data_IF_728530943203
#
_entry.id   IF_728530943203
#
_cell.length_a   1.000
_cell.length_b   1.000
_cell.length_c   1.000
_cell.angle_alpha   90.00
_cell.angle_beta   90.00
_cell.angle_gamma   90.00
#
_symmetry.space_group_name_H-M   'P 1'
#
loop_
_entity.id
_entity.type
_entity.pdbx_description
1 polymer ?
#
# COMPACT_ATOMS: atom_id res chain seq x y z
N UNK A 1 8.48 0.11 37.94
CA UNK A 1 8.73 -0.76 36.66
C UNK A 1 8.08 -1.98 37.10
N UNK A 2 7.29 -2.23 35.34
CA UNK A 2 6.71 -3.31 35.36
C UNK A 2 7.33 -4.46 34.52
N UNK A 3 7.57 -5.80 34.03
CA UNK A 3 8.44 -6.50 33.42
C UNK A 3 7.36 -7.18 32.50
N UNK A 4 7.78 -7.49 31.64
CA UNK A 4 7.16 -8.65 30.61
C UNK A 4 8.57 -9.46 29.90
N UNK A 5 7.77 -10.13 29.48
CA UNK A 5 9.21 -11.18 28.11
C UNK A 5 8.75 -10.28 26.93
N UNK A 6 7.89 -9.75 26.30
CA UNK A 6 7.38 -9.16 25.08
C UNK A 6 6.47 -7.78 25.32
N UNK A 7 7.13 -6.93 24.50
CA UNK A 7 7.08 -5.55 24.43
C UNK A 7 6.28 -5.61 22.65
N UNK A 8 4.97 -5.05 22.63
CA UNK A 8 4.94 -4.71 21.03
C UNK A 8 4.19 -2.77 20.84
N UNK A 9 5.15 -2.55 20.41
CA UNK A 9 4.63 -0.86 20.25
C UNK A 9 3.70 -0.58 18.92
N UNK A 10 2.83 -0.37 18.84
CA UNK A 10 1.53 -0.70 17.65
C UNK A 10 0.97 -1.69 17.49
N UNK A 11 -0.40 -1.40 17.02
CA UNK A 11 -1.15 -2.99 17.11
C UNK A 11 -1.78 -2.61 15.19
N UNK A 12 -0.38 -2.10 14.87
CA UNK A 12 -0.37 -2.27 12.50
C UNK A 12 -0.09 -4.09 12.51
N UNK A 13 -0.01 -4.26 11.19
CA UNK A 13 -0.21 -5.80 10.47
C UNK A 13 0.56 -6.48 11.45
N UNK A 14 2.15 -6.36 11.64
CA UNK A 14 2.89 -7.01 12.19
C UNK A 14 2.62 -7.69 13.47
N UNK A 15 1.48 -6.85 14.34
CA UNK A 15 1.06 -7.33 15.56
C UNK A 15 0.32 -8.69 15.74
N UNK A 16 -0.43 -8.69 14.66
CA UNK A 16 -1.32 -10.13 14.55
C UNK A 16 -0.36 -11.38 14.38
N UNK A 17 0.61 -11.08 13.60
CA UNK A 17 1.49 -12.07 13.21
C UNK A 17 2.45 -12.62 14.41
N UNK A 18 2.91 -11.37 15.21
CA UNK A 18 3.41 -11.88 16.53
C UNK A 18 2.75 -12.67 17.23
N UNK A 19 1.33 -11.72 17.83
CA UNK A 19 0.46 -12.31 18.76
C UNK A 19 0.37 -13.79 18.76
N UNK A 20 -0.46 -14.61 17.17
CA UNK A 20 -0.53 -15.28 17.15
C UNK A 20 1.03 -16.77 17.46
N UNK A 21 1.99 -15.90 17.48
CA UNK A 21 3.03 -17.01 17.45
C UNK A 21 3.65 -17.00 19.06
N UNK A 22 3.22 -15.70 20.00
CA UNK A 22 3.80 -15.28 21.40
C UNK A 22 2.66 -16.09 21.89
N UNK A 23 1.71 -15.66 22.03
CA UNK A 23 0.30 -16.25 22.55
C UNK A 23 0.68 -17.68 23.22
N UNK A 24 0.63 -18.55 22.43
CA UNK A 24 1.01 -19.75 22.87
C UNK A 24 2.22 -20.56 23.65
N UNK A 25 2.74 -19.49 23.22
CA UNK A 25 4.63 -19.08 24.52
C UNK A 25 3.97 -19.35 26.39
N UNK A 26 2.76 -18.65 26.16
CA UNK A 26 1.90 -18.97 27.75
C UNK A 26 2.83 -17.21 28.45
N UNK A 27 4.04 -16.90 27.29
CA UNK A 27 4.72 -15.67 27.90
C UNK A 27 4.24 -14.13 27.91
N UNK A 28 4.34 -13.63 29.16
CA UNK A 28 3.86 -12.15 28.88
C UNK A 28 4.02 -10.98 28.06
N UNK A 29 2.94 -10.08 27.47
CA UNK A 29 2.66 -9.73 26.13
C UNK A 29 2.20 -8.44 26.55
N UNK A 30 2.76 -7.22 26.64
CA UNK A 30 2.28 -5.88 26.42
C UNK A 30 2.34 -5.26 25.00
N UNK A 31 0.94 -4.95 24.90
CA UNK A 31 0.91 -4.29 23.43
C UNK A 31 0.30 -2.57 23.93
N UNK A 32 1.28 -1.56 23.38
CA UNK A 32 0.96 -0.31 23.29
C UNK A 32 0.38 -0.04 22.45
N UNK A 33 -0.74 0.80 22.46
CA UNK A 33 -1.28 1.50 21.41
C UNK A 33 -1.61 2.61 21.66
N UNK A 34 -0.98 4.27 21.13
CA UNK A 34 -1.62 5.38 21.27
C UNK A 34 -2.17 6.05 20.58
N UNK A 35 -2.87 5.44 19.15
CA UNK A 35 -3.99 5.91 18.69
C UNK A 35 -5.42 4.69 18.24
N UNK A 36 -5.73 4.34 17.49
CA UNK A 36 -7.02 3.07 16.58
C UNK A 36 -6.26 2.14 16.47
N UNK A 37 -6.68 1.13 17.42
CA UNK A 37 -6.13 0.02 17.19
C UNK A 37 -6.38 -0.90 15.55
N UNK A 38 -5.47 -1.80 15.29
CA UNK A 38 -5.08 -1.91 14.19
C UNK A 38 -4.42 -1.38 13.02
N UNK A 39 -3.87 -0.15 13.45
CA UNK A 39 -3.30 0.92 12.90
C UNK A 39 -3.62 1.41 11.65
N UNK A 40 -2.65 1.92 10.45
CA UNK A 40 -3.18 2.28 9.42
C UNK A 40 -3.70 1.83 8.42
N UNK A 41 -3.39 0.15 7.92
CA UNK A 41 -4.17 -0.70 7.02
C UNK A 41 -5.61 -0.49 7.52
N UNK A 42 -5.68 -1.06 8.55
CA UNK A 42 -7.22 -1.28 9.25
C UNK A 42 -7.89 0.30 8.99
N UNK A 43 -7.34 1.52 10.00
CA UNK A 43 -8.23 2.24 9.98
C UNK A 43 -8.29 3.47 8.75
N UNK A 44 -7.11 4.03 8.21
CA UNK A 44 -6.74 4.79 7.28
C UNK A 44 -6.34 4.31 5.88
N UNK A 45 -6.49 2.88 5.90
CA UNK A 45 -5.41 2.45 4.25
C UNK A 45 -6.53 1.49 4.02
N UNK A 46 -5.91 0.42 3.73
CA UNK A 46 -6.28 -0.84 3.12
C UNK A 46 -7.56 -1.00 3.16
N UNK A 47 -8.41 -1.55 4.56
CA UNK A 47 -10.05 -1.89 4.55
C UNK A 47 -10.55 -0.81 3.84
N UNK A 48 -10.93 0.56 4.31
CA UNK A 48 -12.03 1.57 4.46
C UNK A 48 -11.68 1.87 2.91
N UNK A 49 -10.14 1.69 2.00
CA UNK A 49 -10.21 2.29 0.72
C UNK A 49 -10.66 1.36 -0.32
N UNK A 50 -10.30 -0.27 0.11
CA UNK A 50 -11.05 -1.36 -0.66
C UNK A 50 -12.40 -1.24 -0.67
N UNK A 51 -12.99 -0.99 0.11
CA UNK A 51 -14.48 -0.83 0.65
C UNK A 51 -14.98 0.06 -0.22
N UNK A 52 -14.64 1.29 -0.63
CA UNK A 52 -15.14 1.94 -1.12
C UNK A 52 -14.68 1.77 -2.65
N UNK A 53 -13.60 1.36 -3.12
CA UNK A 53 -12.69 0.66 -4.09
C UNK A 53 -13.98 -0.11 -4.74
N UNK A 54 -14.97 -1.59 -4.00
CA UNK A 54 -15.60 -2.77 -4.25
C UNK A 54 -16.71 -1.36 -4.73
N UNK A 55 -17.33 -0.43 -3.84
CA UNK A 55 -18.51 0.59 -4.14
C UNK A 55 -18.30 1.19 -5.86
N UNK A 56 -17.39 1.89 -5.49
CA UNK A 56 -16.98 2.68 -6.97
C UNK A 56 -17.16 1.44 -8.04
N UNK A 57 -16.32 0.43 -8.44
CA UNK A 57 -16.53 -0.58 -9.01
C UNK A 57 -17.97 -0.82 -9.77
N UNK A 58 -18.60 -1.45 -8.61
CA UNK A 58 -19.96 -1.80 -8.91
C UNK A 58 -20.88 -0.50 -9.27
N UNK A 59 -20.67 0.47 -9.01
CA UNK A 59 -21.35 2.02 -9.87
C UNK A 59 -21.13 1.97 -10.86
N UNK A 60 -19.43 1.92 -10.99
CA UNK A 60 -19.24 1.81 -12.82
C UNK A 60 -19.42 0.96 -13.80
N UNK A 61 -19.64 -0.43 -13.04
CA UNK A 61 -19.95 -1.61 -13.90
C UNK A 61 -21.57 -1.06 -14.22
N UNK A 62 -22.73 -0.45 -12.99
CA UNK A 62 -23.60 -0.73 -13.58
C UNK A 62 -24.11 0.57 -14.08
N UNK A 63 -23.30 1.70 -14.48
CA UNK A 63 -23.08 2.69 -15.62
C UNK A 63 -22.55 1.90 -17.23
N UNK A 64 -21.94 0.70 -17.26
CA UNK A 64 -21.71 0.20 -18.19
C UNK A 64 -22.97 -0.88 -18.58
N UNK A 65 -24.33 -0.92 -18.05
CA UNK A 65 -25.51 -1.86 -18.05
C UNK A 65 -25.78 -2.18 -20.00
N UNK A 66 -25.58 -0.97 -20.72
CA UNK A 66 -25.42 -1.19 -21.85
C UNK A 66 -24.84 -1.79 -23.13
N UNK A 67 -23.42 -1.70 -22.44
CA UNK A 67 -22.73 -3.24 -22.75
C UNK A 67 -23.59 -4.23 -22.53
N UNK A 68 -23.61 -4.76 -21.44
CA UNK A 68 -23.78 -5.93 -21.11
C UNK A 68 -25.44 -6.29 -21.80
N UNK A 69 -26.36 -5.31 -21.71
CA UNK A 69 -27.60 -5.37 -22.54
C UNK A 69 -28.79 -5.20 -21.60
N UNK A 70 -28.22 -3.86 -20.71
CA UNK A 70 -29.56 -3.89 -19.75
C UNK A 70 -29.45 -2.16 -19.27
N UNK A 71 -30.38 -1.89 -18.50
CA UNK A 71 -30.79 -0.66 -18.82
C UNK A 71 -30.98 -0.32 -16.77
N UNK A 72 -29.85 0.81 -16.32
CA UNK A 72 -30.33 0.49 -15.20
C UNK A 72 -31.18 2.44 -14.78
N UNK A 73 -31.21 2.62 -16.06
CA UNK A 73 -31.48 4.14 -15.84
C UNK A 73 -30.56 4.96 -14.96
N UNK A 74 -31.23 6.20 -14.39
CA UNK A 74 -30.26 7.05 -13.61
C UNK A 74 -29.68 6.81 -12.35
N UNK A 75 -28.31 6.74 -11.81
CA UNK A 75 -28.09 6.06 -10.42
C UNK A 75 -27.66 7.32 -9.78
N UNK A 76 -28.56 7.32 -9.00
CA UNK A 76 -28.29 7.98 -7.48
C UNK A 76 -27.25 7.80 -6.53
N UNK A 77 -26.36 8.37 -6.03
CA UNK A 77 -25.51 7.83 -5.46
C UNK A 77 -25.48 8.35 -4.08
N UNK A 78 -25.83 7.52 -3.35
CA UNK A 78 -25.72 7.51 -1.46
C UNK A 78 -24.49 7.48 -0.88
N UNK A 79 -24.07 8.52 -1.01
CA UNK A 79 -22.63 8.65 -0.65
C UNK A 79 -22.77 8.88 1.17
N UNK A 80 -23.74 8.75 2.30
CA UNK A 80 -24.20 8.49 3.55
C UNK A 80 -23.73 7.43 3.53
N UNK A 81 -24.56 6.50 3.19
CA UNK A 81 -24.61 4.97 2.92
C UNK A 81 -23.38 4.43 2.58
N UNK A 82 -22.52 4.85 1.25
CA UNK A 82 -21.30 3.99 0.55
C UNK A 82 -20.49 4.20 2.13
N UNK A 83 -20.50 5.26 2.61
CA UNK A 83 -19.50 6.00 3.88
C UNK A 83 -19.85 5.16 5.48
N UNK A 84 -21.28 4.41 5.72
CA UNK A 84 -22.01 3.89 6.48
C UNK A 84 -20.90 2.28 6.64
N UNK A 85 -21.45 1.40 5.05
CA UNK A 85 -20.63 0.90 5.14
C UNK A 85 -19.67 0.49 5.04
N UNK A 86 -18.55 1.20 4.75
CA UNK A 86 -16.87 1.76 4.89
C UNK A 86 -17.00 1.68 6.28
N UNK A 87 -17.38 2.19 7.20
CA UNK A 87 -17.23 2.76 8.73
C UNK A 87 -17.78 1.26 9.62
N UNK A 88 -18.73 0.45 9.20
CA UNK A 88 -19.23 -0.97 9.97
C UNK A 88 -18.17 -1.88 9.81
N UNK A 89 -17.37 -2.20 8.35
CA UNK A 89 -16.28 -3.26 7.99
C UNK A 89 -15.15 -2.35 8.73
N UNK A 90 -14.67 -1.45 8.22
CA UNK A 90 -13.41 -0.69 9.94
C UNK A 90 -13.63 -1.04 10.96
N UNK A 91 -14.42 -0.38 11.61
CA UNK A 91 -14.72 -0.20 12.87
C UNK A 91 -15.15 -1.81 13.50
N UNK A 92 -15.78 -2.54 12.69
CA UNK A 92 -15.54 -4.07 13.08
C UNK A 92 -14.44 -4.86 13.07
N UNK A 93 -13.43 -4.52 12.45
CA UNK A 93 -11.63 -5.36 12.03
C UNK A 93 -11.51 -4.20 13.67
N UNK A 94 -11.28 -3.10 13.88
CA UNK A 94 -10.42 -2.46 14.90
C UNK A 94 -11.28 -3.16 16.42
N UNK A 95 -12.58 -3.04 16.12
CA UNK A 95 -12.93 -3.69 17.69
C UNK A 95 -12.84 -5.28 17.87
N UNK A 96 -12.87 -5.76 16.31
CA UNK A 96 -12.52 -7.49 16.89
C UNK A 96 -10.95 -7.68 17.22
N UNK A 97 -9.75 -6.77 16.99
CA UNK A 97 -8.82 -6.90 17.11
C UNK A 97 -8.72 -6.45 18.76
N UNK A 98 -9.06 -5.60 19.30
CA UNK A 98 -9.47 -5.03 20.44
C UNK A 98 -9.85 -6.05 21.46
N UNK A 99 -10.97 -6.75 20.83
CA UNK A 99 -11.24 -7.68 21.95
C UNK A 99 -10.94 -8.81 21.75
N UNK A 100 -10.15 -9.30 20.94
CA UNK A 100 -9.35 -10.68 20.75
C UNK A 100 -8.19 -10.28 22.10
N UNK A 101 -7.46 -8.93 21.72
CA UNK A 101 -6.17 -8.97 22.57
C UNK A 101 -6.30 -8.77 24.22
N UNK A 102 -7.92 -8.13 24.27
CA UNK A 102 -8.29 -7.92 25.59
C UNK A 102 -8.85 -8.95 26.37
N UNK A 103 -9.21 -10.04 25.62
CA UNK A 103 -10.10 -11.24 26.40
C UNK A 103 -8.58 -12.63 26.43
N UNK A 104 -7.19 -11.83 26.06
CA UNK A 104 -6.34 -13.02 25.71
C UNK A 104 -5.72 -13.18 27.14
N UNK A 105 -5.50 -14.26 28.18
CA UNK A 105 -5.15 -13.98 29.41
C UNK A 105 -3.51 -13.70 29.68
N UNK A 106 -2.76 -13.30 28.63
CA UNK A 106 -1.39 -13.17 28.58
C UNK A 106 -0.83 -12.54 27.88
N UNK A 107 -1.91 -11.51 27.46
CA UNK A 107 -2.14 -10.11 27.06
C UNK A 107 -2.06 -9.10 27.52
N UNK A 108 -1.37 -8.20 27.56
CA UNK A 108 -1.64 -6.88 28.14
C UNK A 108 -2.04 -5.97 27.54
N UNK A 109 -3.06 -5.14 27.59
CA UNK A 109 -3.33 -4.06 26.28
C UNK A 109 -3.17 -3.11 26.78
N UNK A 110 -2.29 -1.97 26.67
CA UNK A 110 -2.58 -0.88 26.85
C UNK A 110 -2.52 0.57 26.05
N UNK A 111 -3.58 1.04 25.81
CA UNK A 111 -3.84 2.27 25.62
C UNK A 111 -3.42 3.76 26.18
N UNK A 112 -1.93 4.08 25.13
CA UNK A 112 -1.18 5.39 25.18
C UNK A 112 -0.05 5.36 23.98
N UNK A 113 0.58 6.47 23.88
CA UNK A 113 2.01 6.60 23.62
C UNK A 113 3.22 6.01 24.24
N UNK A 114 3.80 5.42 23.96
CA UNK A 114 5.11 4.58 24.32
C UNK A 114 6.39 5.38 23.66
N UNK A 115 7.12 5.71 24.88
CA UNK A 115 8.25 6.24 24.56
C UNK A 115 9.73 6.20 25.16
N UNK A 116 10.36 5.75 24.89
CA UNK A 116 12.10 5.36 25.36
C UNK A 116 12.34 6.13 26.33
N UNK A 117 13.15 5.89 27.34
CA UNK A 117 13.18 6.34 28.88
C UNK A 117 14.92 6.02 28.51
N UNK A 118 15.09 4.72 28.66
CA UNK A 118 16.47 4.27 27.84
C UNK A 118 16.27 3.17 27.52
N UNK A 119 17.73 2.26 27.18
CA UNK A 119 17.37 0.85 26.09
C UNK A 119 16.24 -0.05 26.88
N UNK A 120 15.50 -0.47 26.35
CA UNK A 120 14.70 -1.11 26.58
C UNK A 120 13.75 -0.85 28.02
N UNK A 121 13.40 0.11 28.39
CA UNK A 121 12.98 0.99 29.05
C UNK A 121 11.69 1.71 28.08
N UNK A 122 9.93 1.74 28.43
CA UNK A 122 9.36 2.40 27.74
C UNK A 122 8.27 2.95 28.66
N UNK A 123 8.33 4.10 28.66
CA UNK A 123 7.32 4.90 29.62
C UNK A 123 5.84 5.04 28.90
N UNK A 124 4.87 4.78 29.20
CA UNK A 124 3.71 5.49 29.29
C UNK A 124 2.76 5.18 30.05
N UNK A 125 1.89 6.36 29.52
CA UNK A 125 1.05 7.06 30.97
C UNK A 125 1.57 7.10 32.21
N UNK A 126 2.72 7.75 32.61
CA UNK A 126 3.47 7.55 33.72
C UNK A 126 4.21 6.42 34.26
N UNK A 127 3.62 5.47 33.50
CA UNK A 127 4.69 3.99 34.24
C UNK A 127 5.62 3.20 33.28
N UNK A 128 6.70 3.23 33.59
CA UNK A 128 7.88 2.39 33.17
C UNK A 128 7.36 0.78 32.98
N UNK A 129 7.75 0.64 31.57
CA UNK A 129 7.93 -0.89 30.89
C UNK A 129 8.69 -1.52 30.86
N UNK A 130 9.50 -2.83 31.24
CA UNK A 130 10.97 -3.35 30.24
C UNK A 130 10.20 -4.46 29.82
N UNK A 131 11.41 -5.39 28.53
CA UNK A 131 10.93 -6.47 28.37
C UNK A 131 12.30 -6.78 27.78
N UNK A 132 12.22 -8.53 27.75
CA UNK A 132 13.45 -9.14 27.15
C UNK A 132 13.44 -9.01 25.76
N UNK A 133 12.47 -9.16 24.99
CA UNK A 133 11.96 -8.37 23.48
C UNK A 133 10.88 -7.42 23.26
N UNK A 134 11.62 -6.30 22.35
CA UNK A 134 11.05 -5.41 22.15
C UNK A 134 10.38 -5.01 20.69
N UNK A 135 9.66 -5.40 20.23
CA UNK A 135 9.07 -5.12 18.55
C UNK A 135 8.10 -3.23 18.39
N UNK A 136 9.04 -2.71 17.21
CA UNK A 136 8.67 -1.66 17.48
C UNK A 136 8.01 -1.89 15.73
N UNK A 137 6.33 -1.75 15.73
CA UNK A 137 5.71 -1.79 14.95
C UNK A 137 4.28 -0.44 14.64
N UNK A 138 5.74 0.96 14.83
CA UNK A 138 4.93 2.18 14.88
C UNK A 138 4.74 2.76 13.37
N UNK A 139 4.85 2.24 12.57
CA UNK A 139 4.62 2.63 11.12
C UNK A 139 4.66 3.92 10.50
N UNK A 140 4.34 4.15 9.85
CA UNK A 140 4.39 5.48 9.05
C UNK A 140 3.14 6.18 8.88
N UNK A 141 3.50 7.69 9.06
CA UNK A 141 2.10 8.62 8.86
C UNK A 141 2.54 9.47 7.41
N UNK A 142 1.46 9.97 6.98
CA UNK A 142 1.22 10.95 6.00
C UNK A 142 2.21 12.36 6.30
N UNK A 143 3.21 12.61 4.90
CA UNK A 143 3.72 14.20 4.43
C UNK A 143 3.31 14.50 3.87
N UNK A 144 3.37 16.10 4.79
CA UNK A 144 2.73 17.42 3.68
C UNK A 144 3.99 18.02 3.30
N UNK A 145 4.39 18.29 2.09
CA UNK A 145 5.58 19.24 1.39
C UNK A 145 5.12 20.52 1.88
N UNK A 146 6.22 20.88 1.86
CA UNK A 146 6.31 22.52 2.32
C UNK A 146 5.75 23.36 0.88
N UNK A 147 4.30 23.28 1.03
CA UNK A 147 3.51 24.34 -0.09
C UNK A 147 3.10 26.25 0.72
N UNK A 148 3.65 27.05 -0.02
CA UNK A 148 3.25 28.25 0.58
C UNK A 148 1.93 28.13 0.97
N UNK A 149 0.86 28.72 1.85
CA UNK A 149 -0.41 28.79 2.11
C UNK A 149 -1.07 27.50 2.97
N UNK A 150 0.06 26.67 2.86
CA UNK A 150 -0.74 24.92 2.95
C UNK A 150 -1.55 25.09 4.61
N UNK A 151 -0.95 26.01 5.59
CA UNK A 151 -1.18 25.51 7.19
C UNK A 151 -2.74 26.66 7.46
N UNK A 152 -2.83 27.41 6.24
CA UNK A 152 -4.23 28.34 5.88
C UNK A 152 -5.43 27.91 5.30
N UNK A 153 -5.13 26.66 4.68
CA UNK A 153 -6.33 25.83 3.98
C UNK A 153 -6.73 24.85 4.56
N UNK A 154 -7.96 24.47 4.73
CA UNK A 154 -8.97 22.62 4.79
C UNK A 154 -7.91 22.17 3.63
N UNK A 155 -7.01 21.40 4.11
CA UNK A 155 -5.98 19.98 3.02
C UNK A 155 -6.73 18.85 4.22
N UNK A 156 -6.68 18.10 3.15
CA UNK A 156 -6.97 16.35 3.84
C UNK A 156 -5.48 15.61 3.59
N UNK A 157 -5.30 15.04 4.47
CA UNK A 157 -4.82 13.47 4.07
C UNK A 157 -5.56 12.51 3.96
N UNK A 158 -5.23 10.87 3.59
CA UNK A 158 -6.07 10.03 3.41
C UNK A 158 -7.05 9.29 4.38
N UNK A 159 -6.67 9.70 5.55
CA UNK A 159 -7.85 9.63 6.75
C UNK A 159 -8.17 10.60 6.93
N UNK A 160 -8.18 12.07 7.05
CA UNK A 160 -8.97 13.32 6.74
C UNK A 160 -10.15 12.80 5.44
N UNK A 161 -9.73 12.07 4.15
CA UNK A 161 -10.55 11.98 3.23
C UNK A 161 -11.31 10.79 3.43
N UNK A 162 -11.20 10.03 3.67
CA UNK A 162 -11.53 8.82 4.49
C UNK A 162 -13.33 9.31 5.47
N UNK A 163 -13.28 10.18 6.25
CA UNK A 163 -13.99 10.64 7.38
C UNK A 163 -14.83 12.00 6.66
N UNK A 164 -14.44 12.49 5.86
CA UNK A 164 -15.17 13.33 5.06
C UNK A 164 -16.95 13.14 4.98
N UNK A 165 -17.54 13.60 4.95
CA UNK A 165 -19.38 13.59 5.23
C UNK A 165 -19.81 14.04 4.06
N UNK A 166 -19.36 14.76 3.07
CA UNK A 166 -20.09 15.40 1.96
C UNK A 166 -18.79 14.77 0.77
N UNK A 167 -19.65 14.85 -0.57
CA UNK A 167 -18.70 13.90 -1.47
C UNK A 167 -18.32 15.29 -2.02
N UNK A 168 -16.95 15.55 -2.51
CA UNK A 168 -16.63 16.86 -3.15
C UNK A 168 -17.15 16.54 -4.28
N UNK A 169 -17.03 18.23 -4.60
CA UNK A 169 -17.25 18.78 -6.04
C UNK A 169 -16.24 18.70 -6.78
N UNK A 170 -15.29 18.81 -6.52
CA UNK A 170 -13.70 19.21 -7.28
C UNK A 170 -12.71 19.01 -6.09
N UNK A 171 -12.21 17.33 -6.38
CA UNK A 171 -10.90 16.98 -5.53
C UNK A 171 -9.77 17.06 -6.06
N UNK A 172 -9.18 18.11 -5.50
CA UNK A 172 -7.52 18.07 -6.13
C UNK A 172 -6.79 17.50 -5.24
N UNK A 173 -5.84 16.51 -5.86
CA UNK A 173 -4.51 15.59 -5.43
C UNK A 173 -3.33 16.04 -5.83
N UNK A 174 -2.74 15.90 -4.40
CA UNK A 174 -0.88 16.37 -4.84
C UNK A 174 -0.41 14.98 -4.17
N UNK A 175 0.03 14.62 -5.70
CA UNK A 175 1.10 13.12 -5.52
C UNK A 175 0.26 12.26 -6.72
N UNK A 176 0.73 11.91 -7.24
CA UNK A 176 0.56 10.69 -8.57
C UNK A 176 0.83 9.40 -8.01
N UNK A 177 1.00 8.72 -6.92
CA UNK A 177 1.28 7.86 -6.49
C UNK A 177 -0.02 6.18 -5.98
N UNK A 178 0.50 5.63 -5.70
CA UNK A 178 -0.38 4.14 -5.43
C UNK A 178 -2.35 5.17 -4.40
N UNK A 179 -1.69 5.48 -3.40
CA UNK A 179 -2.70 6.36 -2.68
C UNK A 179 -3.95 7.48 -3.57
N UNK A 180 -3.04 8.59 -4.33
CA UNK A 180 -3.53 9.30 -5.59
C UNK A 180 -4.29 8.57 -6.55
N UNK A 181 -3.95 7.79 -6.78
CA UNK A 181 -4.69 7.40 -8.45
C UNK A 181 -5.94 6.15 -7.72
N UNK A 182 -5.52 5.60 -6.54
CA UNK A 182 -7.08 5.06 -6.05
C UNK A 182 -7.93 5.92 -5.72
N UNK A 183 -8.25 6.83 -4.93
CA UNK A 183 -8.71 8.11 -4.71
C UNK A 183 -9.39 8.78 -5.49
N UNK A 184 -8.45 8.45 -6.62
CA UNK A 184 -8.73 10.06 -7.91
C UNK A 184 -9.34 9.22 -8.56
N UNK A 185 -9.69 7.47 -8.55
CA UNK A 185 -10.94 6.55 -9.65
C UNK A 185 -12.30 6.79 -8.85
N UNK A 186 -12.08 6.40 -7.63
CA UNK A 186 -12.99 6.41 -6.43
C UNK A 186 -14.01 7.68 -6.53
N UNK A 187 -13.44 8.42 -6.31
CA UNK A 187 -14.35 10.10 -5.99
C UNK A 187 -14.54 10.03 -7.44
N UNK A 188 -13.89 10.07 -8.36
CA UNK A 188 -14.48 10.06 -9.78
C UNK A 188 -15.97 9.53 -10.24
N UNK A 189 -15.40 8.15 -10.04
CA UNK A 189 -16.62 7.25 -9.85
C UNK A 189 -18.29 7.68 -9.22
N UNK A 190 -17.64 8.32 -8.09
CA UNK A 190 -18.39 8.74 -7.13
C UNK A 190 -19.73 9.90 -7.53
N UNK A 191 -18.59 10.63 -8.59
CA UNK A 191 -19.31 11.84 -9.01
C UNK A 191 -18.51 13.51 -9.38
N UNK A 192 -17.58 12.96 -8.28
CA UNK A 192 -16.55 14.03 -8.15
C UNK A 192 -15.88 14.54 -9.45
N UNK A 193 -15.44 16.10 -9.86
CA UNK A 193 -14.49 16.23 -10.46
C UNK A 193 -13.13 15.92 -9.66
N UNK A 194 -11.92 15.17 -10.71
CA UNK A 194 -11.01 15.01 -9.91
C UNK A 194 -9.39 15.61 -10.91
N UNK A 195 -8.78 16.45 -9.90
CA UNK A 195 -7.34 16.82 -11.33
C UNK A 195 -6.15 16.10 -9.94
N UNK A 196 -5.56 15.60 -10.47
CA UNK A 196 -3.96 14.91 -10.06
C UNK A 196 -3.06 15.89 -9.99
N UNK A 197 -2.08 16.61 -9.57
CA UNK A 197 -0.95 17.19 -9.48
C UNK A 197 0.18 16.22 -9.30
N UNK A 198 0.97 15.91 -10.33
CA UNK A 198 2.42 15.22 -9.84
C UNK A 198 3.70 15.94 -10.41
N UNK A 199 4.08 15.83 -9.73
CA UNK A 199 5.72 16.50 -9.87
C UNK A 199 6.36 16.12 -10.67
N UNK A 200 6.93 14.50 -10.71
CA UNK A 200 7.56 13.60 -11.72
C UNK A 200 6.67 13.47 -12.60
N UNK A 201 7.55 13.38 -14.01
CA UNK A 201 6.72 13.11 -15.66
C UNK A 201 6.04 12.18 -15.58
N UNK A 202 5.45 10.98 -14.82
CA UNK A 202 4.31 10.03 -14.83
C UNK A 202 3.73 9.59 -13.47
N UNK A 203 2.84 9.65 -13.70
CA UNK A 203 2.01 8.74 -12.50
C UNK A 203 3.00 7.50 -11.70
N UNK A 204 2.90 7.27 -10.76
CA UNK A 204 3.70 6.15 -10.13
C UNK A 204 4.96 5.99 -10.43
N UNK A 205 5.79 6.74 -10.17
CA UNK A 205 7.00 7.13 -10.55
C UNK A 205 8.32 5.68 -10.51
N UNK A 206 7.80 5.13 -9.68
CA UNK A 206 8.69 3.75 -9.46
C UNK A 206 8.04 2.77 -10.37
N UNK A 207 7.04 2.21 -11.19
CA UNK A 207 6.72 1.63 -12.01
C UNK A 207 7.21 2.17 -13.50
N UNK A 208 7.43 0.79 -14.49
CA UNK A 208 8.16 1.52 -15.73
C UNK A 208 6.90 2.23 -16.80
N UNK A 209 7.67 2.60 -17.13
CA UNK A 209 6.66 4.15 -18.02
C UNK A 209 5.57 3.24 -19.19
N UNK A 210 5.89 1.70 -19.40
CA UNK A 210 4.42 1.32 -20.44
C UNK A 210 3.33 1.46 -19.31
N UNK A 211 3.95 0.65 -18.20
CA UNK A 211 2.74 0.33 -17.30
C UNK A 211 1.82 1.75 -16.20
N UNK A 212 2.94 2.84 -16.19
CA UNK A 212 2.70 4.10 -15.95
C UNK A 212 1.55 5.02 -16.69
N UNK A 213 1.91 4.47 -18.04
CA UNK A 213 1.00 5.37 -18.84
C UNK A 213 0.12 4.77 -19.09
N UNK A 214 -0.13 3.75 -19.30
CA UNK A 214 -1.53 2.65 -19.75
C UNK A 214 -2.31 2.87 -18.38
N UNK A 215 -1.77 3.09 -17.12
CA UNK A 215 -2.86 3.70 -15.46
C UNK A 215 -3.27 5.43 -15.99
N UNK A 216 -2.68 5.84 -16.71
CA UNK A 216 -2.85 7.31 -16.99
C UNK A 216 -3.79 7.43 -18.28
N UNK A 217 -3.95 6.93 -18.99
CA UNK A 217 -4.83 6.61 -20.22
C UNK A 217 -6.21 6.16 -19.76
N UNK A 218 -6.32 5.04 -18.61
CA UNK A 218 -7.10 4.49 -17.56
C UNK A 218 -7.57 5.85 -17.08
N UNK A 219 -7.24 6.21 -16.18
CA UNK A 219 -7.53 7.30 -15.25
C UNK A 219 -8.33 8.53 -16.34
N UNK A 220 -7.53 9.17 -17.10
CA UNK A 220 -7.85 10.18 -18.03
C UNK A 220 -8.97 9.67 -18.82
N UNK A 221 -8.89 7.93 -19.28
CA UNK A 221 -10.09 8.16 -20.10
C UNK A 221 -11.77 8.01 -19.20
N UNK A 222 -11.75 8.07 -17.73
CA UNK A 222 -13.11 7.73 -16.65
C UNK A 222 -12.74 9.33 -17.02
N UNK A 223 -11.97 10.84 -17.39
CA UNK A 223 -12.45 12.37 -17.24
C UNK A 223 -11.66 12.53 -15.99
N UNK A 224 -10.69 11.95 -15.57
CA UNK A 224 -9.84 12.42 -14.58
C UNK A 224 -8.54 13.54 -15.09
N UNK A 225 -8.43 14.75 -14.79
CA UNK A 225 -7.57 15.55 -15.35
C UNK A 225 -5.96 15.00 -14.60
N UNK A 226 -5.13 14.92 -15.31
CA UNK A 226 -3.75 14.74 -15.16
C UNK A 226 -2.58 15.68 -15.33
N UNK A 227 -2.09 16.43 -14.24
CA UNK A 227 -0.81 17.30 -14.48
C UNK A 227 0.80 16.35 -13.91
N UNK A 228 1.43 15.82 -15.20
CA UNK A 228 2.58 15.36 -15.01
C UNK A 228 3.80 16.99 -14.98
N UNK A 229 5.30 16.96 -14.50
CA UNK A 229 6.01 18.00 -14.25
C UNK A 229 5.53 18.98 -14.12
N UNK A 230 4.35 18.80 -12.76
CA UNK A 230 3.52 20.19 -12.23
C UNK A 230 4.02 19.38 -10.59
N UNK A 231 4.44 20.84 -10.25
CA UNK A 231 4.72 21.38 -9.06
C UNK A 231 3.78 22.10 -7.98
N UNK A 232 3.33 21.78 -7.35
CA UNK A 232 2.43 22.93 -6.06
C UNK A 232 3.47 24.22 -6.14
N UNK A 233 3.10 25.28 -5.97
CA UNK A 233 3.67 26.53 -5.48
C UNK A 233 3.36 26.82 -4.07
N UNK A 234 1.80 27.61 -4.32
CA UNK A 234 1.36 28.23 -3.61
C UNK A 234 -0.41 27.51 -3.12
N UNK A 235 -0.98 27.49 -1.83
CA UNK A 235 -2.26 27.45 -1.70
C UNK A 235 -2.83 28.55 -1.20
N UNK A 236 -4.29 28.76 -1.42
CA UNK A 236 -4.80 29.55 -0.64
C UNK A 236 -6.73 29.22 -0.82
N UNK A 237 -7.50 30.06 -0.07
CA UNK A 237 -9.10 29.58 0.53
C UNK A 237 -9.45 30.58 0.20
N UNK A 238 -10.44 30.70 -1.29
CA UNK A 238 -11.15 32.22 -1.09
C UNK A 238 -12.59 31.62 -1.84
N UNK A 239 -13.19 32.54 -0.76
CA UNK A 239 -15.03 32.26 -0.81
C UNK A 239 -14.99 30.51 -0.69
N UNK A 240 -14.69 29.68 0.15
CA UNK A 240 -14.46 28.37 -0.20
C UNK A 240 -14.45 27.75 -0.80
N UNK A 241 -13.15 28.03 -2.22
CA UNK A 241 -12.69 27.15 -3.19
C UNK A 241 -11.05 27.55 -2.74
N UNK A 242 -10.53 26.00 -2.81
CA UNK A 242 -9.33 26.32 -3.07
C UNK A 242 -8.66 26.13 -4.08
N UNK A 243 -7.61 27.23 -4.08
CA UNK A 243 -7.03 27.99 -5.13
C UNK A 243 -5.74 27.67 -5.26
N UNK A 244 -4.66 26.72 -6.17
CA UNK A 244 -3.25 25.90 -5.62
C UNK A 244 -2.98 26.68 -7.43
N UNK A 245 -1.69 27.20 -6.90
CA UNK A 245 -1.23 27.93 -8.19
C UNK A 245 0.49 26.60 -7.95
N UNK A 246 0.78 26.23 -9.36
CA UNK A 246 1.79 25.74 -9.53
C UNK A 246 2.86 26.43 -10.06
N UNK A 247 4.14 26.21 -9.94
CA UNK A 247 5.27 26.36 -10.18
C UNK A 247 5.36 26.60 -11.95
N UNK A 248 4.86 25.81 -12.48
CA UNK A 248 4.94 26.82 -13.98
C UNK A 248 3.89 27.89 -14.13
N UNK A 249 3.11 28.29 -13.69
CA UNK A 249 1.99 29.51 -13.90
C UNK A 249 0.64 28.95 -14.28
N UNK A 250 0.31 27.53 -13.98
CA UNK A 250 -1.01 27.32 -14.18
C UNK A 250 -1.59 27.40 -12.76
N UNK A 251 -3.15 27.87 -12.63
CA UNK A 251 -3.92 27.72 -11.52
C UNK A 251 -4.87 26.30 -11.64
N UNK A 252 -4.88 25.77 -10.58
CA UNK A 252 -6.07 24.52 -10.51
C UNK A 252 -6.64 25.04 -9.03
N UNK A 253 -8.32 25.31 -9.41
CA UNK A 253 -9.46 25.48 -8.67
C UNK A 253 -10.22 24.83 -8.25
N UNK A 254 -10.21 24.09 -6.95
CA UNK A 254 -11.61 23.23 -6.60
C UNK A 254 -12.22 23.03 -5.03
N UNK A 255 -12.92 22.11 -4.86
CA UNK A 255 -13.70 22.63 -3.52
C UNK A 255 -12.73 21.96 -1.92
N UNK A 256 -11.64 20.46 -2.63
CA UNK A 256 -11.35 20.41 -1.52
C UNK A 256 -9.55 19.99 -1.82
N UNK A 257 -8.46 19.17 -1.20
CA UNK A 257 -7.40 19.42 -1.62
C UNK A 257 -6.96 17.93 -1.05
N UNK A 258 -6.39 17.10 -1.47
CA UNK A 258 -6.11 15.68 -1.05
C UNK A 258 -4.36 15.62 -1.09
N UNK A 259 -3.88 15.59 -0.13
CA UNK A 259 -2.43 15.62 0.11
C UNK A 259 -1.71 14.39 0.21
N UNK A 260 -1.66 13.26 -1.00
CA UNK A 260 -0.85 12.14 -0.94
C UNK A 260 0.39 11.95 -1.17
N UNK A 261 1.28 12.56 -1.41
CA UNK A 261 2.88 12.90 -1.20
C UNK A 261 3.76 11.82 -0.72
N UNK A 262 3.27 11.51 -0.07
CA UNK A 262 4.85 10.44 0.24
C UNK A 262 3.84 10.15 1.49
N UNK A 263 5.33 9.50 2.41
CA UNK A 263 4.92 9.07 4.07
C UNK A 263 6.14 9.62 5.05
N UNK A 264 6.57 9.61 5.86
CA UNK A 264 7.12 9.53 6.81
C UNK A 264 7.21 8.59 8.29
N UNK A 265 8.19 7.82 8.35
CA UNK A 265 8.17 6.88 10.16
C UNK A 265 7.58 7.66 10.94
N UNK A 266 6.81 6.63 11.87
CA UNK A 266 6.89 7.50 13.64
C UNK A 266 7.62 7.22 14.48
N UNK A 267 9.23 7.30 14.22
CA UNK A 267 10.12 6.97 14.75
C UNK A 267 10.73 7.85 16.06
N UNK A 268 10.30 9.70 15.55
CA UNK A 268 10.79 10.93 16.46
C UNK A 268 9.87 11.08 17.67
N UNK A 269 8.60 10.64 17.72
CA UNK A 269 7.89 10.31 18.75
C UNK A 269 8.13 9.28 20.27
N UNK A 270 9.76 8.45 19.38
CA UNK A 270 10.12 7.09 20.50
C UNK A 270 11.16 7.50 21.47
N UNK A 271 11.57 8.58 21.39
CA UNK A 271 12.62 9.14 21.52
C UNK A 271 14.19 8.28 21.34
N UNK A 272 14.19 7.67 20.22
CA UNK A 272 15.61 6.84 19.64
C UNK A 272 16.48 6.83 19.75
N UNK A 273 16.94 8.22 20.59
CA UNK A 273 18.29 8.53 21.12
C UNK A 273 18.33 8.08 22.55
N UNK A 274 17.50 8.06 23.12
CA UNK A 274 17.50 7.03 24.61
C UNK A 274 17.64 5.70 24.50
N UNK A 275 16.94 5.28 23.53
CA UNK A 275 16.81 3.45 23.26
C UNK A 275 18.04 2.94 22.54
N UNK A 276 19.64 3.82 22.54
CA UNK A 276 19.95 4.02 21.64
C UNK A 276 19.65 3.16 20.44
N UNK A 277 18.95 3.47 19.52
CA UNK A 277 18.79 3.42 18.30
C UNK A 277 19.04 4.17 17.28
N UNK A 278 19.45 3.29 15.70
CA UNK A 278 20.26 4.05 15.15
C UNK A 278 19.03 4.80 14.27
N UNK A 279 18.64 5.91 13.06
CA UNK A 279 17.94 6.55 12.72
C UNK A 279 18.59 6.68 11.36
N UNK A 280 18.11 6.60 10.24
CA UNK A 280 18.61 7.49 8.73
C UNK A 280 18.54 8.46 8.51
N UNK A 281 18.41 9.38 7.15
CA UNK A 281 18.72 10.21 7.00
C UNK A 281 17.15 10.99 6.85
N UNK A 282 16.07 9.54 6.50
CA UNK A 282 15.38 9.75 6.56
C UNK A 282 14.12 9.30 7.54
N UNK A 283 14.57 9.07 8.11
CA UNK A 283 14.06 9.24 9.57
C UNK A 283 13.46 7.33 10.42
N UNK A 284 14.05 6.41 9.68
CA UNK A 284 13.42 5.09 9.76
C UNK A 284 14.43 4.35 10.73
N UNK A 285 14.08 4.11 11.43
CA UNK A 285 15.18 2.78 12.47
C UNK A 285 15.82 1.62 11.76
N UNK A 286 17.51 1.84 11.58
CA UNK A 286 18.10 0.88 10.64
C UNK A 286 18.05 -0.69 11.59
N UNK A 287 17.81 -1.63 10.59
CA UNK A 287 18.00 -2.43 11.05
C UNK A 287 18.77 -3.50 9.96
N UNK A 288 18.97 -4.83 10.79
CA UNK A 288 19.81 -6.05 9.76
C UNK A 288 18.99 -6.50 9.20
N UNK A 289 19.36 -7.78 8.25
CA UNK A 289 18.29 -8.38 7.18
C UNK A 289 17.52 -9.20 7.82
N UNK A 290 17.61 -9.40 9.61
CA UNK A 290 16.68 -10.15 10.52
C UNK A 290 15.45 -9.05 11.17
N UNK A 291 15.34 -7.85 10.86
CA UNK A 291 15.04 -6.83 11.53
C UNK A 291 15.62 -6.38 13.06
N UNK A 292 16.21 -6.92 13.13
CA UNK A 292 17.28 -6.48 14.51
C UNK A 292 17.50 -4.88 14.49
N UNK A 293 17.74 -4.21 15.26
CA UNK A 293 18.06 -3.64 15.26
C UNK A 293 19.79 -3.03 16.29
N UNK A 294 20.76 -2.01 16.69
CA UNK A 294 21.36 -2.49 17.03
C UNK A 294 21.70 -2.27 18.46
N UNK A 295 20.57 -2.79 19.11
CA UNK A 295 20.15 -2.81 20.70
C UNK A 295 19.53 -4.26 20.54
N UNK A 296 20.19 -5.46 21.48
CA UNK A 296 20.42 -6.52 21.79
C UNK A 296 18.26 -6.89 22.32
N UNK A 297 17.70 -7.70 21.42
CA UNK A 297 16.44 -7.99 21.88
C UNK A 297 15.23 -6.81 21.43
N UNK A 298 16.00 -5.59 20.43
CA UNK A 298 14.89 -4.46 20.20
C UNK A 298 15.24 -4.63 18.40
N UNK A 299 13.77 -5.29 18.42
CA UNK A 299 13.27 -5.22 16.55
C UNK A 299 12.68 -4.14 16.02
N UNK A 300 12.65 -3.66 14.45
CA UNK A 300 11.93 -2.87 14.34
C UNK A 300 11.21 -3.98 13.07
N UNK A 301 9.94 -3.51 12.51
CA UNK A 301 8.76 -4.07 11.57
C UNK A 301 8.04 -2.98 11.27
N UNK A 302 7.51 -3.57 9.62
CA UNK A 302 7.05 -2.96 9.32
C UNK A 302 7.04 -1.63 8.80
N UNK A 303 6.49 -0.41 7.94
CA UNK A 303 6.68 0.53 7.99
C UNK A 303 8.46 1.50 8.38
N UNK A 304 8.09 1.41 9.72
CA UNK A 304 9.15 2.05 10.91
C UNK A 304 10.44 1.99 10.12
N UNK A 305 10.89 0.52 9.57
CA UNK A 305 12.14 0.49 9.19
C UNK A 305 12.49 0.81 7.77
N UNK A 306 11.60 1.32 6.72
CA UNK A 306 12.29 1.42 5.46
C UNK A 306 12.27 0.54 4.69
N UNK A 307 12.20 -1.04 4.86
CA UNK A 307 12.77 -2.05 4.06
C UNK A 307 11.25 -2.69 3.18
N UNK A 308 9.96 -1.89 3.48
CA UNK A 308 8.78 -1.95 2.71
C UNK A 308 7.42 -1.46 3.43
N UNK A 309 6.57 -0.54 2.81
CA UNK A 309 5.61 -0.07 2.89
C UNK A 309 3.87 -0.58 2.54
N UNK A 310 4.14 -1.72 2.85
CA UNK A 310 2.99 -2.62 2.50
C UNK A 310 2.64 -3.77 3.76
N UNK A 311 1.01 -3.92 3.80
CA UNK A 311 0.75 -4.52 5.23
C UNK A 311 1.45 -6.24 5.15
N UNK A 312 2.01 -6.54 3.96
CA UNK A 312 2.44 -7.91 3.76
C UNK A 312 3.78 -7.94 4.22
N UNK A 313 4.43 -6.94 3.53
CA UNK A 313 5.76 -6.86 4.05
C UNK A 313 6.01 -6.80 5.75
N UNK A 314 4.96 -6.12 6.14
CA UNK A 314 4.90 -5.38 8.47
C UNK A 314 4.71 -7.35 8.25
N UNK A 315 4.01 -7.86 7.87
CA UNK A 315 3.56 -8.91 8.45
C UNK A 315 4.64 -10.66 7.65
N UNK A 316 5.12 -9.78 6.81
CA UNK A 316 6.54 -10.89 6.56
C UNK A 316 7.97 -10.36 7.46
N UNK A 317 7.92 -9.40 7.53
CA UNK A 317 8.71 -8.74 8.81
C UNK A 317 8.90 -9.21 10.27
N UNK A 318 7.62 -9.58 10.80
CA UNK A 318 6.99 -10.02 12.00
C UNK A 318 7.24 -12.27 11.83
N UNK A 319 7.11 -12.22 10.68
CA UNK A 319 7.51 -13.33 10.07
C UNK A 319 9.17 -13.91 10.45
N UNK A 320 10.12 -13.30 10.03
CA UNK A 320 11.27 -13.13 9.69
C UNK A 320 11.68 -13.09 11.24
N UNK A 321 11.62 -12.03 11.69
CA UNK A 321 11.60 -12.13 13.54
C UNK A 321 11.42 -13.46 13.99
N UNK A 322 10.40 -13.81 14.27
CA UNK A 322 9.95 -15.22 14.74
C UNK A 322 10.66 -16.66 14.55
N UNK A 323 10.78 -16.52 12.80
CA UNK A 323 11.93 -17.43 12.37
C UNK A 323 12.85 -17.16 13.02
N UNK A 324 13.70 -16.23 12.92
CA UNK A 324 15.05 -15.68 13.53
C UNK A 324 15.42 -16.32 14.99
N UNK A 325 13.92 -16.04 15.95
CA UNK A 325 14.11 -16.84 17.41
C UNK A 325 13.89 -17.78 17.33
N UNK A 326 13.43 -18.67 16.24
CA UNK A 326 13.45 -19.75 16.19
C UNK A 326 14.94 -20.16 15.76
N UNK A 327 15.50 -19.81 15.54
CA UNK A 327 16.77 -20.47 14.66
C UNK A 327 16.50 -20.68 13.50
N UNK A 328 15.69 -19.87 12.73
CA UNK A 328 15.82 -20.22 11.48
C UNK A 328 16.35 -18.59 10.79
N UNK A 329 16.32 -19.21 9.32
CA UNK A 329 17.71 -18.13 8.31
C UNK A 329 16.50 -17.23 7.61
N UNK A 330 15.62 -16.85 7.79
CA UNK A 330 14.35 -16.23 6.82
C UNK A 330 15.43 -14.58 6.72
N UNK A 331 15.30 -13.57 5.71
CA UNK A 331 15.72 -12.11 5.83
C UNK A 331 14.75 -11.74 5.01
N UNK A 332 15.05 -10.75 5.00
CA UNK A 332 14.74 -9.30 4.05
C UNK A 332 14.91 -9.30 2.76
N UNK A 333 16.50 -9.91 2.30
CA UNK A 333 16.94 -9.87 1.68
C UNK A 333 16.51 -10.88 0.65
N UNK A 334 15.89 -11.85 0.93
CA UNK A 334 15.44 -12.84 0.51
C UNK A 334 14.27 -12.61 -0.29
N UNK A 335 13.42 -12.09 0.43
CA UNK A 335 12.31 -11.48 -0.37
C UNK A 335 11.78 -10.78 -1.66
N UNK A 336 11.08 -11.48 -2.28
CA UNK A 336 10.60 -10.90 -3.67
C UNK A 336 9.61 -9.55 -3.01
N UNK A 337 9.67 -8.44 -3.57
CA UNK A 337 8.97 -6.80 -3.82
C UNK A 337 7.87 -7.58 -4.66
N UNK A 338 6.31 -7.39 -3.86
CA UNK A 338 5.12 -7.92 -4.16
C UNK A 338 4.61 -6.78 -3.87
N UNK A 339 3.73 -6.12 -4.66
CA UNK A 339 2.21 -5.29 -4.25
C UNK A 339 1.29 -5.11 -5.62
N UNK A 340 0.23 -4.80 -5.00
CA UNK A 340 -0.74 -4.21 -6.06
C UNK A 340 -1.40 -2.74 -6.15
N UNK A 341 -1.84 -2.12 -6.72
CA UNK A 341 -2.40 -0.89 -6.87
C UNK A 341 -4.09 -1.35 -7.37
N UNK A 342 -5.06 -1.18 -6.54
CA UNK A 342 -6.13 -1.13 -6.61
C UNK A 342 -6.99 -0.12 -7.29
N UNK A 343 -6.30 0.42 -8.47
CA UNK A 343 -7.33 0.90 -9.44
C UNK A 343 -8.31 -0.15 -10.30
N UNK A 344 -9.22 0.25 -10.88
CA UNK A 344 -9.90 -0.98 -11.80
C UNK A 344 -9.91 -0.76 -13.25
N UNK A 345 -9.07 -1.97 -14.01
CA UNK A 345 -8.67 -2.41 -13.38
C UNK A 345 -7.41 -2.52 -12.86
N UNK A 346 -6.88 -3.59 -11.57
CA UNK A 346 -6.08 -3.54 -11.04
C UNK A 346 -4.48 -3.69 -11.12
N UNK A 347 -3.50 -2.99 -11.08
CA UNK A 347 -2.16 -3.40 -11.28
C UNK A 347 -1.88 -4.43 -10.15
N UNK A 348 -1.42 -5.74 -10.42
CA UNK A 348 -0.10 -6.28 -9.57
C UNK A 348 0.93 -6.45 -9.77
N UNK A 349 2.05 -6.44 -9.21
CA UNK A 349 3.40 -6.11 -9.55
C UNK A 349 4.15 -6.92 -8.43
N UNK A 350 5.15 -7.73 -8.85
CA UNK A 350 6.46 -8.56 -8.37
C UNK A 350 7.21 -8.25 -8.79
N UNK A 351 8.78 -8.17 -8.16
CA UNK A 351 10.24 -8.49 -8.05
C UNK A 351 10.30 -7.32 -9.06
N UNK A 352 11.83 -7.13 -9.63
CA UNK A 352 12.44 -6.31 -10.52
C UNK A 352 11.11 -5.38 -11.57
N UNK A 353 11.55 -3.93 -11.60
CA UNK A 353 10.90 -3.57 -12.37
C UNK A 353 12.22 -3.31 -13.69
N UNK A 354 12.35 -3.12 -15.08
CA UNK A 354 13.34 -2.93 -16.19
C UNK A 354 13.82 -2.39 -15.74
N UNK A 355 13.86 -1.11 -15.45
CA UNK A 355 15.12 -0.10 -14.76
C UNK A 355 15.83 -1.07 -14.05
N UNK A 356 15.29 -1.46 -12.87
CA UNK A 356 16.13 -2.53 -11.74
C UNK A 356 17.06 -3.45 -12.51
N UNK A 357 16.18 -4.22 -13.23
CA UNK A 357 16.84 -5.40 -13.77
C UNK A 357 18.04 -4.92 -14.59
N UNK A 358 17.79 -4.18 -15.14
CA UNK A 358 19.16 -3.64 -16.26
C UNK A 358 19.94 -3.18 -15.12
N UNK A 359 19.53 -2.26 -14.11
CA UNK A 359 21.24 -1.71 -13.20
C UNK A 359 21.42 -2.79 -11.69
N UNK A 360 20.97 -4.02 -11.98
CA UNK A 360 21.28 -5.06 -11.24
C UNK A 360 22.27 -5.94 -12.18
N UNK A 361 22.67 -5.39 -13.56
CA UNK A 361 23.30 -6.18 -14.60
C UNK A 361 22.59 -7.37 -15.10
N UNK A 362 21.72 -7.47 -15.47
CA UNK A 362 20.73 -8.88 -15.73
C UNK A 362 20.95 -8.33 -17.30
N UNK A 363 20.83 -9.68 -18.06
CA UNK A 363 19.96 -9.81 -19.75
C UNK A 363 18.96 -10.19 -19.35
N UNK A 364 18.18 -9.50 -19.42
CA UNK A 364 16.38 -9.06 -19.45
C UNK A 364 16.11 -9.34 -21.06
N UNK A 365 15.00 -10.22 -20.99
CA UNK A 365 14.11 -10.72 -21.96
C UNK A 365 12.38 -9.57 -21.77
N UNK A 366 11.84 -9.11 -22.21
CA UNK A 366 10.58 -8.84 -21.89
C UNK A 366 9.86 -9.31 -23.07
N UNK A 367 8.11 -9.79 -22.33
CA UNK A 367 7.03 -10.08 -23.27
C UNK A 367 5.92 -9.41 -22.99
N UNK A 368 5.08 -9.00 -23.16
CA UNK A 368 3.73 -8.50 -23.13
C UNK A 368 2.55 -9.50 -24.03
N UNK A 369 1.93 -9.36 -22.81
CA UNK A 369 0.28 -9.81 -23.45
C UNK A 369 -1.12 -8.16 -23.11
N UNK A 370 -1.42 -7.84 -24.40
CA UNK A 370 -2.15 -7.00 -24.45
C UNK A 370 -3.77 -7.48 -23.70
N UNK A 371 -4.41 -7.32 -22.76
CA UNK A 371 -5.94 -7.65 -22.40
C UNK A 371 -6.64 -8.13 -23.61
N UNK A 372 -6.91 -7.10 -23.94
CA UNK A 372 -7.45 -7.50 -25.78
C UNK A 372 -7.26 -8.27 -26.43
N UNK A 373 -6.42 -9.22 -26.33
CA UNK A 373 -5.76 -10.40 -26.47
C UNK A 373 -6.27 -11.32 -25.63
N UNK A 374 -7.27 -11.44 -24.61
CA UNK A 374 -7.44 -12.29 -24.09
C UNK A 374 -8.77 -12.69 -23.75
N UNK A 375 -8.88 -14.13 -24.17
CA UNK A 375 -10.62 -14.29 -24.59
C UNK A 375 -11.76 -14.03 -23.25
N UNK A 376 -11.12 -14.16 -22.06
CA UNK A 376 -12.02 -13.98 -20.49
C UNK A 376 -11.89 -12.45 -20.12
N UNK A 377 -10.63 -11.81 -21.03
CA UNK A 377 -11.05 -10.34 -20.53
C UNK A 377 -12.34 -9.27 -21.20
N UNK A 378 -12.04 -10.39 -22.91
CA UNK A 378 -13.38 -9.64 -23.35
C UNK A 378 -14.32 -9.94 -23.15
N UNK A 379 -14.59 -11.11 -23.02
CA UNK A 379 -16.01 -11.75 -22.47
C UNK A 379 -16.58 -10.90 -20.73
N UNK A 380 -15.47 -10.27 -20.55
CA UNK A 380 -15.78 -9.73 -19.28
C UNK A 380 -15.88 -8.33 -19.34
N UNK A 381 -15.44 -7.46 -20.38
CA UNK A 381 -15.44 -6.13 -21.11
C UNK A 381 -14.53 -5.40 -20.66
N UNK A 382 -13.51 -6.23 -19.94
CA UNK A 382 -12.77 -5.89 -19.18
C UNK A 382 -11.08 -6.03 -20.04
N UNK A 383 -10.62 -5.21 -21.18
CA UNK A 383 -9.40 -5.01 -21.98
C UNK A 383 -8.81 -3.56 -21.82
N UNK A 384 -8.47 -3.52 -20.63
CA UNK A 384 -7.77 -2.13 -20.58
C UNK A 384 -6.98 -2.62 -20.09
N UNK A 385 -5.16 -2.38 -20.15
CA UNK A 385 -3.99 -2.78 -19.81
C UNK A 385 -3.30 -4.01 -20.11
N UNK A 386 -2.38 -4.69 -19.70
CA UNK A 386 -1.53 -5.44 -19.92
C UNK A 386 -1.03 -6.85 -18.90
N UNK A 387 -0.35 -7.79 -19.44
CA UNK A 387 0.22 -8.17 -18.88
C UNK A 387 1.85 -8.41 -19.27
N UNK A 388 2.79 -7.97 -18.17
CA UNK A 388 4.51 -7.96 -18.52
C UNK A 388 5.49 -8.72 -17.57
N UNK A 389 5.88 -9.33 -18.73
CA UNK A 389 6.74 -10.54 -17.86
C UNK A 389 8.33 -10.03 -18.20
N UNK A 390 9.25 -10.20 -17.32
CA UNK A 390 10.49 -10.23 -17.25
C UNK A 390 11.62 -11.40 -17.25
N UNK A 391 12.61 -11.48 -17.82
CA UNK A 391 13.04 -12.98 -17.78
C UNK A 391 14.68 -12.79 -18.23
N UNK A 392 15.27 -13.13 -17.04
CA UNK A 392 16.63 -13.51 -17.10
C UNK A 392 17.19 -14.26 -18.50
N UNK A 393 17.41 -14.12 -19.26
CA UNK A 393 17.74 -14.73 -20.43
C UNK A 393 19.12 -15.90 -20.57
N UNK A 394 19.56 -15.46 -19.09
CA UNK A 394 20.73 -16.59 -18.55
C UNK A 394 20.45 -17.51 -17.88
N UNK A 395 19.34 -17.42 -17.24
CA UNK A 395 19.00 -18.67 -15.85
C UNK A 395 17.50 -19.02 -16.67
N UNK A 396 16.94 -18.35 -17.74
CA UNK A 396 15.59 -18.66 -17.61
C UNK A 396 14.23 -18.61 -16.79
N UNK A 397 14.42 -17.31 -15.78
CA UNK A 397 13.90 -17.36 -14.51
C UNK A 397 13.38 -16.15 -14.63
N UNK A 398 11.84 -15.83 -14.01
CA UNK A 398 10.91 -14.65 -13.99
C UNK A 398 11.62 -13.55 -12.87
N UNK A 399 12.20 -12.38 -13.76
CA UNK A 399 12.74 -11.45 -12.76
C UNK A 399 11.85 -10.75 -12.27
N UNK A 400 10.81 -10.56 -12.83
CA UNK A 400 9.80 -9.45 -12.48
C UNK A 400 8.29 -9.69 -13.18
N UNK A 401 7.29 -9.63 -13.00
CA UNK A 401 5.95 -9.45 -13.54
C UNK A 401 5.32 -8.29 -13.11
N UNK A 402 4.56 -7.68 -13.92
CA UNK A 402 3.08 -6.65 -13.78
C UNK A 402 2.22 -7.02 -14.51
N UNK A 403 0.97 -7.30 -14.01
CA UNK A 403 -0.52 -7.60 -14.59
C UNK A 403 -1.26 -6.04 -14.38
N UNK A 404 -1.87 -5.67 -15.53
CA UNK A 404 -2.87 -4.47 -15.52
C UNK A 404 -3.74 -4.75 -15.88
N UNK A 405 -4.73 -5.35 -15.23
CA UNK A 405 -5.81 -6.15 -15.72
C UNK A 405 -6.87 -6.52 -14.94
N UNK A 406 -8.61 -7.26 -15.73
CA UNK A 406 -8.60 -7.77 -14.17
C UNK A 406 -7.91 -8.87 -13.77
N UNK A 407 -8.29 -8.81 -12.37
CA UNK A 407 -7.67 -10.15 -11.15
C UNK A 407 -5.92 -9.75 -11.27
N UNK A 408 -5.67 -8.87 -11.91
CA UNK A 408 -3.91 -8.57 -11.80
C UNK A 408 -3.51 -8.36 -10.03
N UNK A 409 -3.96 -8.18 -9.67
CA UNK A 409 -3.99 -8.20 -7.85
C UNK A 409 -3.71 -9.92 -7.39
N UNK A 410 -4.92 -10.75 -7.65
CA UNK A 410 -4.79 -11.72 -7.26
C UNK A 410 -3.74 -13.00 -8.22
N UNK A 411 -3.23 -12.71 -9.88
CA UNK A 411 -2.34 -13.52 -10.82
C UNK A 411 -1.12 -13.37 -10.39
N UNK A 412 -1.04 -11.81 -9.74
CA UNK A 412 0.66 -11.40 -9.25
C UNK A 412 0.70 -12.64 -8.06
N UNK A 413 0.03 -13.22 -7.22
CA UNK A 413 0.31 -13.97 -6.60
C UNK A 413 1.11 -15.54 -7.21
N UNK A 414 0.13 -15.70 -8.52
CA UNK A 414 0.89 -16.92 -9.16
C UNK A 414 2.32 -16.59 -9.28
N UNK A 415 2.51 -15.69 -10.26
CA UNK A 415 4.30 -15.11 -10.15
C UNK A 415 5.20 -15.31 -9.17
N UNK A 416 4.52 -14.43 -8.03
CA UNK A 416 4.84 -14.91 -6.64
C UNK A 416 5.51 -16.50 -6.49
N UNK A 417 4.60 -16.86 -6.38
CA UNK A 417 4.76 -18.49 -6.05
C UNK A 417 6.23 -18.86 -7.27
N UNK A 418 5.71 -18.73 -8.23
CA UNK A 418 6.67 -19.20 -8.97
C UNK A 418 8.23 -18.73 -9.12
N UNK A 419 8.44 -17.37 -8.60
CA UNK A 419 9.22 -16.99 -8.38
C UNK A 419 10.21 -17.29 -6.93
N UNK A 420 9.14 -17.61 -6.26
CA UNK A 420 9.77 -18.12 -4.56
C UNK A 420 10.09 -19.54 -4.85
N UNK A 421 9.79 -20.52 -5.83
CA UNK A 421 10.19 -21.71 -5.94
C UNK A 421 11.18 -21.58 -7.21
N UNK A 422 11.47 -20.70 -7.31
CA UNK A 422 12.64 -20.84 -9.04
C UNK A 422 12.37 -21.44 -10.07
N UNK A 423 11.12 -21.83 -10.63
CA UNK A 423 10.51 -22.59 -11.48
C UNK A 423 11.28 -21.58 -12.97
N UNK A 424 11.66 -22.49 -13.72
CA UNK A 424 11.94 -21.85 -14.74
C UNK A 424 10.90 -21.69 -15.77
N UNK A 425 11.36 -20.43 -16.93
CA UNK A 425 10.09 -20.41 -17.55
C UNK A 425 9.82 -21.48 -18.63
N UNK A 426 10.65 -22.40 -18.93
CA UNK A 426 9.84 -23.61 -19.52
C UNK A 426 9.53 -24.57 -18.94
N UNK A 427 9.69 -24.47 -17.79
CA UNK A 427 8.80 -25.67 -17.08
C UNK A 427 7.34 -24.87 -16.37
N UNK A 428 7.63 -23.37 -16.19
CA UNK A 428 6.33 -22.86 -16.24
C UNK A 428 5.40 -22.89 -17.46
N UNK A 429 6.09 -22.84 -18.45
CA UNK A 429 4.69 -23.61 -20.07
C UNK A 429 4.44 -25.08 -19.98
N UNK A 430 4.85 -25.89 -19.13
CA UNK A 430 4.38 -26.59 -19.37
C UNK A 430 2.60 -27.17 -18.17
N UNK A 431 3.22 -26.43 -17.55
CA UNK A 431 1.43 -26.00 -15.96
C UNK A 431 0.03 -26.11 -17.35
N UNK A 432 -0.41 -27.13 -16.82
CA UNK A 432 -1.67 -27.10 -17.43
C UNK A 432 -2.90 -25.63 -16.30
N UNK A 433 -3.28 -24.76 -17.07
CA UNK A 433 -4.20 -24.18 -16.30
C UNK A 433 -5.44 -23.93 -16.75
N UNK A 434 -6.52 -23.63 -15.97
CA UNK A 434 -7.61 -23.53 -16.36
C UNK A 434 -8.57 -22.62 -16.61
N UNK A 435 -9.19 -23.37 -17.74
CA UNK A 435 -9.78 -22.17 -19.12
C UNK A 435 -11.39 -22.39 -18.75
N UNK A 436 -12.19 -20.84 -18.65
CA UNK A 436 -11.61 -19.83 -19.41
C UNK A 436 -11.08 -18.80 -18.38
N UNK A 437 -9.89 -18.66 -18.47
CA UNK A 437 -9.36 -17.49 -17.38
C UNK A 437 -8.20 -16.51 -18.08
N UNK A 438 -8.29 -15.15 -17.43
CA UNK A 438 -6.68 -14.50 -17.28
C UNK A 438 -4.97 -15.35 -17.44
N UNK A 439 -5.33 -15.89 -16.00
CA UNK A 439 -4.20 -16.23 -15.95
C UNK A 439 -3.74 -17.33 -17.02
N UNK A 440 -4.55 -18.01 -17.69
CA UNK A 440 -4.25 -19.54 -18.43
C UNK A 440 -3.42 -19.06 -19.51
N UNK A 441 -3.69 -17.31 -20.20
CA UNK A 441 -2.89 -16.93 -21.24
C UNK A 441 -1.44 -16.65 -20.62
N UNK A 442 -1.18 -16.20 -19.37
CA UNK A 442 0.76 -15.89 -19.44
C UNK A 442 1.54 -16.54 -19.49
N UNK A 443 1.51 -18.28 -19.48
CA UNK A 443 2.50 -18.59 -20.25
C UNK A 443 2.61 -18.58 -21.68
N UNK A 444 2.00 -18.68 -22.42
CA UNK A 444 1.41 -17.62 -23.59
C UNK A 444 2.43 -16.40 -23.85
N UNK A 445 2.44 -15.69 -23.00
CA UNK A 445 2.97 -14.78 -23.37
C UNK A 445 4.94 -14.40 -23.60
N UNK A 446 4.99 -16.16 -23.00
CA UNK A 446 6.52 -15.93 -23.29
C UNK A 446 7.13 -16.19 -24.51
N UNK A 447 6.17 -16.59 -25.00
CA UNK A 447 6.71 -16.78 -27.05
C UNK A 447 7.26 -15.27 -27.78
N UNK A 448 6.61 -14.09 -27.23
CA UNK A 448 7.02 -12.60 -27.54
C UNK A 448 8.03 -12.45 -26.75
N UNK A 449 8.74 -13.21 -25.98
CA UNK A 449 10.23 -12.68 -25.59
C UNK A 449 11.38 -11.74 -26.40
N UNK A 450 11.08 -10.50 -26.07
CA UNK A 450 12.54 -9.81 -26.80
C UNK A 450 13.02 -9.36 -25.80
N UNK A 451 14.50 -8.88 -26.51
CA UNK A 451 15.27 -8.27 -25.23
C UNK A 451 15.08 -6.89 -25.40
N UNK A 452 15.48 -6.46 -23.83
CA UNK A 452 15.14 -5.27 -23.47
C UNK A 452 16.54 -4.34 -23.90
N UNK A 453 16.47 -3.18 -24.93
CA UNK A 453 17.35 -2.05 -24.71
C UNK A 453 17.74 -1.73 -23.98
#
# INVERSE_FOLDING_TARGET
>A
MKSFDHIILGTGQATGTLLGRLIPTGKSIAVIEGAKIGGSCVNYGCTPTKTLVASAKAIHKARQGEFYGFSTGDITIDYERIRERMNEIRNGSSQGLESWMANTDNVTLIKGWGTFTSEKVIEVNGEELTAEKIYINTGTRPFAPPIDGLNNVPWMDSAGLLNLKELPRHLIIIGGGYIGSEFSQIYRRFGSEVTIIQRDGQLMPREDRDVAEAIREILEGEGIRIHCNAEAKSVSNKNGKIILNLKNGETVTGSHLLIAAGRRPNSDGLNPKAAGLTISDRGYIEVDDYCRTGVEGVFAVGDVNGEGAFTHTSVNDAEIVLDVLNGGDRTITKRNTIYSLFTDPPLGRVGLSEKEAIAAGKSVLKATRPMNKISRAKEMGETNGFAKLLVDADTDKILGAAVLGPGGDEIINMFAAIMHSDIPCKEYRKVVLVHPTVSELMPWALDGLEPVN
#
